data_IF_513075202277
#
_entry.id   IF_513075202277
#
_cell.length_a   1.000
_cell.length_b   1.000
_cell.length_c   1.000
_cell.angle_alpha   90.00
_cell.angle_beta   90.00
_cell.angle_gamma   90.00
#
_symmetry.space_group_name_H-M   'P 1'
#
loop_
_entity.id
_entity.type
_entity.pdbx_description
1 polymer ?
#
# COMPACT_ATOMS: atom_id res chain seq x y z
N UNK A 1 27.61 8.10 -14.69
CA UNK A 1 27.17 6.36 -14.18
C UNK A 1 24.75 6.54 -13.80
N UNK A 2 24.79 5.98 -14.90
CA UNK A 2 23.26 5.53 -14.52
C UNK A 2 23.19 4.53 -13.20
N UNK A 3 22.57 5.07 -12.09
CA UNK A 3 22.21 4.67 -10.55
C UNK A 3 21.02 3.57 -11.41
N UNK A 4 21.12 2.35 -11.44
CA UNK A 4 19.69 1.53 -11.67
C UNK A 4 18.58 1.16 -10.38
N UNK A 5 17.58 1.46 -11.21
CA UNK A 5 16.01 1.73 -10.07
C UNK A 5 16.15 0.05 -9.32
N UNK A 6 15.87 0.80 -8.31
CA UNK A 6 16.07 -0.75 -7.29
C UNK A 6 14.71 -1.07 -6.46
N UNK A 7 13.61 -0.22 -6.65
CA UNK A 7 12.66 -0.15 -6.42
C UNK A 7 10.98 0.10 -6.94
N UNK A 8 9.77 -0.02 -6.85
CA UNK A 8 8.50 0.14 -7.41
C UNK A 8 7.96 0.97 -6.68
N UNK A 9 7.37 1.97 -7.04
CA UNK A 9 6.22 2.45 -6.39
C UNK A 9 4.79 1.66 -6.41
N UNK A 10 4.55 1.71 -5.06
CA UNK A 10 3.26 1.18 -4.63
C UNK A 10 1.60 1.46 -5.05
N UNK A 11 1.92 3.05 -5.48
CA UNK A 11 1.01 3.41 -6.12
C UNK A 11 0.94 3.70 -7.60
N UNK A 12 1.81 4.45 -7.97
CA UNK A 12 2.35 4.80 -9.20
C UNK A 12 2.89 3.49 -10.30
N UNK A 13 3.26 2.66 -9.48
CA UNK A 13 4.00 1.57 -10.45
C UNK A 13 5.33 1.81 -11.14
N UNK A 14 5.90 3.34 -10.90
CA UNK A 14 7.02 3.69 -11.46
C UNK A 14 8.42 3.04 -10.81
N UNK A 15 9.22 2.86 -11.43
CA UNK A 15 10.49 2.59 -11.05
C UNK A 15 11.23 3.64 -10.57
N UNK A 16 11.95 3.81 -9.09
CA UNK A 16 12.50 4.27 -8.90
C UNK A 16 13.90 4.43 -7.94
N UNK A 17 14.32 5.22 -7.88
CA UNK A 17 15.52 4.82 -6.83
C UNK A 17 15.46 4.98 -4.94
N UNK A 18 15.73 3.84 -4.42
CA UNK A 18 15.89 4.18 -2.96
C UNK A 18 17.43 3.88 -2.50
N UNK A 19 17.83 5.03 -1.32
CA UNK A 19 18.92 4.71 -1.21
C UNK A 19 19.30 3.53 -0.29
N UNK A 20 20.61 2.76 -0.48
CA UNK A 20 20.99 1.33 0.09
C UNK A 20 20.64 1.96 1.63
N UNK A 21 20.97 2.97 2.34
CA UNK A 21 20.41 3.34 4.03
C UNK A 21 18.98 2.95 4.11
N UNK A 22 18.10 3.31 3.36
CA UNK A 22 17.19 3.13 3.48
C UNK A 22 16.02 1.77 3.42
N UNK A 23 17.34 1.03 2.53
CA UNK A 23 16.57 -0.72 2.11
C UNK A 23 17.57 -1.10 3.64
N UNK A 24 18.23 -0.86 4.20
CA UNK A 24 19.10 -1.60 5.22
C UNK A 24 18.45 -1.47 6.40
N UNK A 25 17.73 -0.14 7.24
CA UNK A 25 17.07 0.15 8.51
C UNK A 25 16.10 -1.25 8.31
N UNK A 26 15.82 -1.79 8.84
CA UNK A 26 15.28 -3.07 9.64
C UNK A 26 14.77 -2.31 11.24
N UNK A 27 14.36 -1.70 11.46
CA UNK A 27 13.83 -0.95 12.80
C UNK A 27 12.27 -0.50 12.58
N UNK A 28 12.11 0.07 11.15
CA UNK A 28 11.01 0.46 10.98
C UNK A 28 11.05 0.43 9.26
N UNK A 29 9.40 0.52 8.73
CA UNK A 29 9.79 0.88 7.37
C UNK A 29 9.86 2.46 6.95
N UNK A 30 10.60 2.48 6.37
CA UNK A 30 10.99 3.94 5.64
C UNK A 30 9.60 4.19 4.99
N UNK A 31 8.92 5.40 4.47
CA UNK A 31 7.96 5.74 3.44
C UNK A 31 8.72 5.69 1.98
N UNK A 32 9.70 6.39 2.19
CA UNK A 32 10.86 6.08 0.58
C UNK A 32 11.33 4.57 0.19
N UNK A 33 10.72 3.66 0.73
CA UNK A 33 10.99 2.24 0.53
C UNK A 33 9.69 1.84 -0.17
N UNK A 34 8.65 2.45 0.23
CA UNK A 34 7.39 2.28 -0.10
C UNK A 34 6.72 3.11 -1.16
N UNK A 35 7.07 4.31 -1.60
CA UNK A 35 6.80 5.04 -2.29
C UNK A 35 7.92 6.41 -2.60
N UNK A 36 7.71 7.01 -3.93
CA UNK A 36 8.55 7.61 -4.75
C UNK A 36 7.97 8.87 -4.19
N UNK A 37 7.12 9.46 -3.95
CA UNK A 37 6.64 11.10 -3.31
C UNK A 37 5.64 10.62 -2.25
N UNK A 38 5.79 11.84 -1.11
CA UNK A 38 5.51 11.85 -0.31
C UNK A 38 3.39 11.77 -0.38
N UNK A 39 3.13 12.51 -1.19
CA UNK A 39 1.77 12.77 -2.12
C UNK A 39 0.94 11.06 -2.00
N UNK A 40 2.13 10.53 -2.67
CA UNK A 40 1.76 8.74 -2.84
C UNK A 40 1.83 8.23 -1.23
N UNK A 41 2.93 8.60 -0.58
CA UNK A 41 2.73 7.64 0.63
C UNK A 41 1.67 8.14 1.49
N UNK A 42 1.08 9.48 1.60
CA UNK A 42 -0.44 9.53 2.16
C UNK A 42 -1.71 9.22 1.71
N UNK A 43 -1.49 8.82 0.35
CA UNK A 43 -2.32 7.99 -0.40
C UNK A 43 -2.38 6.22 -0.11
N UNK A 44 -0.95 6.17 -0.13
CA UNK A 44 -1.04 4.71 0.86
C UNK A 44 -1.52 4.31 2.05
N UNK A 45 -0.77 5.19 2.87
CA UNK A 45 -1.63 5.18 4.26
C UNK A 45 -2.68 5.49 3.98
N UNK A 46 -3.99 6.29 3.51
CA UNK A 46 -5.11 6.71 3.80
C UNK A 46 -6.01 5.19 2.79
N UNK A 47 -5.58 4.47 1.94
CA UNK A 47 -6.00 3.43 1.68
C UNK A 47 -5.93 2.09 2.79
N UNK A 48 -4.56 2.11 3.59
CA UNK A 48 -4.03 0.66 4.68
C UNK A 48 -5.17 0.90 5.82
N UNK A 49 -5.07 2.56 5.99
CA UNK A 49 -6.06 3.22 7.36
C UNK A 49 -7.61 2.85 7.07
N UNK A 50 -7.55 2.86 5.97
CA UNK A 50 -9.47 2.30 5.40
C UNK A 50 -9.67 0.98 5.37
N UNK A 51 -8.64 -0.03 4.94
CA UNK A 51 -8.58 -1.12 4.80
C UNK A 51 -8.44 -1.68 5.89
N UNK A 52 -7.75 -1.30 6.85
CA UNK A 52 -8.14 -1.47 8.85
C UNK A 52 -9.17 -1.36 9.51
N UNK A 53 -9.90 -0.06 9.36
CA UNK A 53 -10.58 0.77 10.06
C UNK A 53 -12.26 0.47 9.13
N UNK A 54 -12.30 0.71 7.68
CA UNK A 54 -13.49 0.55 6.96
C UNK A 54 -13.94 1.90 7.24
N UNK A 55 -13.43 2.87 7.95
CA UNK A 55 -13.77 4.17 7.68
C UNK A 55 -13.19 5.10 6.70
N UNK A 56 -14.54 5.26 6.18
CA UNK A 56 -14.61 5.99 4.45
C UNK A 56 -14.45 7.28 4.54
N UNK A 57 -15.13 8.08 5.65
CA UNK A 57 -15.08 9.43 5.77
C UNK A 57 -13.49 9.84 5.76
N UNK A 58 -12.93 9.18 7.18
CA UNK A 58 -11.84 9.88 7.02
C UNK A 58 -10.74 9.50 6.06
N UNK A 59 -10.85 8.24 5.27
CA UNK A 59 -10.03 7.99 4.08
C UNK A 59 -10.16 9.43 3.30
N UNK A 60 -11.15 9.43 2.78
CA UNK A 60 -12.05 10.54 1.53
C UNK A 60 -11.16 12.03 2.23
N UNK A 61 -11.53 12.03 3.19
CA UNK A 61 -10.57 13.33 3.74
C UNK A 61 -9.35 14.13 3.48
N UNK A 62 -8.43 12.22 4.24
CA UNK A 62 -7.15 12.22 3.50
C UNK A 62 -6.77 12.57 1.50
N UNK A 63 -7.85 11.69 1.09
CA UNK A 63 -7.58 11.94 -0.50
C UNK A 63 -7.94 12.94 -1.11
N UNK A 64 -9.03 13.83 0.05
CA UNK A 64 -9.17 15.41 -0.97
C UNK A 64 -7.87 16.52 -0.64
N UNK A 65 -7.30 16.27 0.72
CA UNK A 65 -5.96 17.13 0.61
C UNK A 65 -4.76 16.32 -0.48
N UNK A 66 -5.01 15.49 -1.29
CA UNK A 66 -3.75 14.86 -2.08
C UNK A 66 -4.06 15.56 -3.05
N UNK A 67 -3.51 15.60 -4.16
CA UNK A 67 -3.36 16.21 -5.52
C UNK A 67 -3.46 15.13 -6.34
N UNK A 68 -4.57 14.27 -6.82
CA UNK A 68 -5.33 13.03 -7.19
C UNK A 68 -5.16 13.41 -8.70
N UNK A 69 -4.37 14.59 -9.49
CA UNK A 69 -4.18 14.29 -10.79
C UNK A 69 -3.40 13.51 -11.43
N UNK A 70 -2.73 12.91 -10.94
CA UNK A 70 -2.37 11.85 -11.47
C UNK A 70 -2.65 10.58 -10.57
N UNK A 71 -4.11 10.45 -11.20
CA UNK A 71 -4.81 9.32 -10.71
C UNK A 71 -4.85 8.14 -11.72
N UNK A 72 -4.39 8.82 -12.94
CA UNK A 72 -4.39 7.67 -13.85
C UNK A 72 -3.27 7.43 -14.38
N UNK A 73 -1.95 7.65 -13.62
CA UNK A 73 -1.05 6.68 -13.75
C UNK A 73 -1.11 6.00 -12.16
N UNK A 74 -1.92 5.47 -11.66
CA UNK A 74 -2.15 4.76 -10.76
C UNK A 74 -2.28 3.65 -10.83
N UNK A 75 -1.73 2.27 -10.11
CA UNK A 75 -2.18 0.84 -9.96
C UNK A 75 -3.90 0.47 -10.05
N UNK A 76 -4.69 -0.14 -11.00
CA UNK A 76 -5.47 -0.81 -11.08
C UNK A 76 -5.89 -0.97 -9.76
N UNK A 77 -5.79 -1.81 -9.27
CA UNK A 77 -6.27 -1.69 -7.65
C UNK A 77 -6.01 -0.84 -6.70
N UNK A 78 -4.96 0.00 -6.65
CA UNK A 78 -5.08 1.48 -5.68
C UNK A 78 -6.48 2.49 -6.24
N UNK A 79 -6.59 2.39 -8.02
CA UNK A 79 -7.48 3.05 -8.36
C UNK A 79 -8.94 2.72 -8.20
N UNK A 80 -9.04 1.37 -8.15
CA UNK A 80 -10.26 0.56 -7.71
C UNK A 80 -10.25 0.86 -6.48
N UNK A 81 -9.66 1.05 -5.06
CA UNK A 81 -10.00 1.32 -4.08
C UNK A 81 -10.22 2.82 -3.57
N UNK A 82 -9.78 3.85 -4.43
CA UNK A 82 -9.87 5.46 -4.38
C UNK A 82 -11.49 5.50 -5.01
N UNK A 83 -11.50 4.84 -6.01
CA UNK A 83 -13.04 5.23 -6.83
C UNK A 83 -14.24 4.56 -5.61
N UNK A 84 -13.85 3.55 -5.10
CA UNK A 84 -14.83 3.08 -4.12
C UNK A 84 -15.03 3.84 -2.92
N UNK A 85 -13.94 4.68 -2.13
CA UNK A 85 -13.79 5.62 -1.52
C UNK A 85 -14.44 7.32 -1.94
N UNK A 86 -14.53 7.21 -2.69
CA UNK A 86 -14.87 8.77 -3.40
C UNK A 86 -16.32 8.52 -4.61
N UNK A 87 -16.67 6.87 -4.57
CA UNK A 87 -17.41 7.05 -5.70
C UNK A 87 -18.59 6.23 -4.92
N UNK A 88 -19.37 7.08 -3.85
CA UNK A 88 -20.33 6.14 -3.03
C UNK A 88 -21.82 6.84 -3.89
N UNK A 89 -22.13 6.73 -5.02
CA UNK A 89 -23.37 6.53 -5.54
C UNK A 89 -24.38 5.23 -6.40
N UNK A 90 -23.01 3.97 -6.08
CA UNK A 90 -23.71 2.83 -6.54
C UNK A 90 -23.25 1.70 -5.95
N UNK A 91 -24.75 1.05 -5.57
CA UNK A 91 -24.33 -0.15 -5.33
C UNK A 91 -24.09 -1.48 -6.48
N UNK A 92 -23.10 -1.53 -6.34
CA UNK A 92 -23.38 -3.25 -6.60
C UNK A 92 -22.08 -3.95 -6.41
N UNK A 93 -22.62 -4.65 -5.12
CA UNK A 93 -21.96 -6.45 -4.76
C UNK A 93 -21.88 -7.25 -5.92
N UNK A 94 -20.66 -7.73 -5.75
CA UNK A 94 -20.32 -9.06 -6.05
C UNK A 94 -18.90 -9.20 -6.44
N UNK A 95 -17.68 -10.00 -6.06
CA UNK A 95 -18.06 -11.77 -5.24
C UNK A 95 -17.07 -11.57 -4.45
N UNK A 96 -16.40 -12.41 -3.67
CA UNK A 96 -15.71 -12.81 -2.24
C UNK A 96 -14.98 -13.93 -2.64
N UNK A 97 -14.14 -14.56 -2.19
CA UNK A 97 -13.01 -14.19 -1.38
C UNK A 97 -11.72 -15.20 -1.25
N UNK A 98 -10.75 -14.91 -0.23
CA UNK A 98 -9.71 -15.97 0.04
C UNK A 98 -8.21 -16.26 -0.51
N UNK A 99 -7.32 -15.76 0.55
CA UNK A 99 -6.42 -16.77 0.86
C UNK A 99 -5.32 -16.10 1.90
N UNK A 100 -6.26 -16.23 2.94
CA UNK A 100 -5.50 -16.07 4.07
C UNK A 100 -4.00 -17.43 3.63
N UNK A 101 -3.18 -17.01 4.99
CA UNK A 101 -2.70 -17.41 6.31
C UNK A 101 -1.38 -16.95 7.16
N UNK A 102 -1.78 -16.27 8.25
CA UNK A 102 -0.64 -16.12 9.01
C UNK A 102 -0.89 -17.36 10.13
N UNK A 103 0.52 -17.85 10.30
CA UNK A 103 0.75 -18.51 11.58
C UNK A 103 2.35 -17.93 12.10
N UNK A 104 2.45 -17.70 13.05
CA UNK A 104 3.92 -17.81 13.84
C UNK A 104 4.43 -18.63 14.76
N UNK A 105 5.21 -19.10 15.10
CA UNK A 105 5.98 -19.37 16.29
C UNK A 105 6.14 -20.96 16.46
N UNK A 106 7.50 -21.63 16.85
CA UNK A 106 8.18 -22.02 17.61
C UNK A 106 7.40 -23.03 18.35
N UNK A 107 7.84 -24.08 18.68
CA UNK A 107 8.19 -25.29 19.41
C UNK A 107 8.61 -26.25 19.62
N UNK A 108 10.03 -26.81 20.39
CA UNK A 108 10.89 -28.25 19.87
C UNK A 108 10.23 -29.35 20.73
N UNK A 109 10.33 -30.50 20.26
CA UNK A 109 10.94 -31.67 20.96
C UNK A 109 10.72 -32.70 20.31
N UNK A 110 11.96 -33.73 19.80
CA UNK A 110 12.67 -34.58 20.64
C UNK A 110 11.60 -36.14 20.11
N UNK A 111 12.68 -37.17 20.20
CA UNK A 111 12.13 -38.84 19.91
C UNK A 111 11.96 -39.16 18.62
N UNK A 112 12.50 -40.31 18.39
CA UNK A 112 12.84 -41.52 18.72
C UNK A 112 13.57 -42.03 17.20
N UNK A 113 14.83 -42.67 17.37
CA UNK A 113 15.08 -44.10 16.97
C UNK A 113 16.32 -44.33 16.87
#
# INVERSE_FOLDING_TARGET
MSLENNAICAICGKPYRVCHTCQNIKTYTPWRTVTDTLPHYTIYLAIYEYNKTKDKAKAKEELLKCDLSELDSFDKDVKKVINEILGENKKTVNTTPNKEQISKSDNKLVQKK
#
